data_IF_173907575284
#
_entry.id   IF_173907575284
#
_cell.length_a   1.000
_cell.length_b   1.000
_cell.length_c   1.000
_cell.angle_alpha   90.00
_cell.angle_beta   90.00
_cell.angle_gamma   90.00
#
_symmetry.space_group_name_H-M   'P 1'
#
loop_
_entity.id
_entity.type
_entity.pdbx_description
1 polymer ?
#
# COMPACT_ATOMS: atom_id res chain seq x y z
N UNK A 1 -4.91 -17.30 -25.20
CA UNK A 1 -3.38 -17.00 -25.14
C UNK A 1 -3.29 -15.52 -24.65
N UNK A 2 -4.39 -14.12 -24.34
CA UNK A 2 -3.83 -13.44 -23.92
C UNK A 2 -4.07 -12.87 -22.74
N UNK A 3 -3.84 -13.56 -21.71
CA UNK A 3 -4.04 -13.47 -20.24
C UNK A 3 -2.13 -13.40 -20.02
N UNK A 4 -1.82 -14.02 -20.78
CA UNK A 4 0.05 -14.23 -20.03
C UNK A 4 0.94 -13.14 -20.26
N UNK A 5 0.64 -12.68 -21.40
CA UNK A 5 1.15 -11.05 -21.54
C UNK A 5 0.81 -9.80 -20.72
N UNK A 6 -0.76 -10.27 -20.14
CA UNK A 6 -1.29 -9.38 -19.23
C UNK A 6 -0.48 -9.25 -18.01
N UNK A 7 -0.19 -10.64 -17.97
CA UNK A 7 0.52 -10.67 -16.51
C UNK A 7 2.27 -10.13 -16.75
N UNK A 8 2.53 -10.48 -17.77
CA UNK A 8 3.85 -10.01 -18.09
C UNK A 8 3.79 -8.35 -17.57
N UNK A 9 2.91 -7.63 -17.93
CA UNK A 9 2.73 -6.38 -17.87
C UNK A 9 2.43 -6.46 -15.94
N UNK A 10 2.29 -6.73 -15.64
CA UNK A 10 1.75 -6.54 -14.20
C UNK A 10 2.72 -5.76 -13.06
N UNK A 11 4.04 -7.38 -13.80
CA UNK A 11 5.70 -7.07 -12.97
C UNK A 11 6.00 -5.92 -12.92
N UNK A 12 6.62 -5.48 -14.09
CA UNK A 12 6.86 -4.02 -13.87
C UNK A 12 6.52 -2.88 -12.81
N UNK A 13 5.09 -3.10 -13.33
CA UNK A 13 4.32 -2.26 -12.16
C UNK A 13 4.61 -1.67 -10.61
N UNK A 14 4.86 -3.41 -10.21
CA UNK A 14 4.87 -3.99 -9.15
C UNK A 14 6.40 -4.00 -8.41
N UNK A 15 6.96 -4.08 -9.34
CA UNK A 15 8.66 -4.02 -9.17
C UNK A 15 9.17 -2.84 -8.89
N UNK A 16 8.76 -1.37 -9.90
CA UNK A 16 8.69 -0.22 -9.73
C UNK A 16 7.91 0.39 -8.31
N UNK A 17 7.15 0.02 -7.74
CA UNK A 17 6.08 0.07 -6.80
C UNK A 17 7.30 -0.24 -5.44
N UNK A 18 7.80 -1.62 -5.74
CA UNK A 18 8.85 -1.53 -4.51
C UNK A 18 10.29 -1.28 -4.73
N UNK A 19 10.29 -0.55 -6.03
CA UNK A 19 11.91 0.31 -6.27
C UNK A 19 11.74 1.45 -5.47
N UNK A 20 10.34 1.77 -5.52
CA UNK A 20 10.24 3.43 -5.04
C UNK A 20 10.10 3.19 -3.54
N UNK A 21 9.44 2.09 -2.89
CA UNK A 21 9.29 2.25 -1.20
C UNK A 21 10.66 1.72 -0.63
N UNK A 22 11.65 0.73 -1.52
CA UNK A 22 12.90 0.87 -0.87
C UNK A 22 13.35 1.98 -1.29
N UNK A 23 13.77 3.05 -1.60
CA UNK A 23 14.04 4.19 -2.34
C UNK A 23 13.62 5.20 -0.84
N UNK A 24 12.50 4.75 -0.85
CA UNK A 24 11.74 6.27 0.23
C UNK A 24 12.32 5.71 1.57
N UNK A 25 12.48 4.25 1.75
CA UNK A 25 12.61 3.71 3.15
C UNK A 25 13.82 4.08 3.49
N UNK A 26 14.69 4.03 2.71
CA UNK A 26 16.11 4.43 2.49
C UNK A 26 16.83 6.28 3.21
N UNK A 27 15.53 6.72 2.15
CA UNK A 27 15.84 8.53 2.26
C UNK A 27 15.10 8.49 3.66
N UNK A 28 14.17 8.61 3.93
CA UNK A 28 13.94 8.09 5.37
C UNK A 28 14.59 7.52 6.58
N UNK A 29 15.09 6.96 6.33
CA UNK A 29 16.31 6.39 7.29
C UNK A 29 17.19 7.57 7.24
N UNK A 30 17.53 7.93 6.41
CA UNK A 30 19.06 8.89 6.54
C UNK A 30 18.53 10.55 6.47
N UNK A 31 17.14 10.87 6.51
CA UNK A 31 16.75 11.94 7.40
C UNK A 31 15.60 11.91 8.35
N UNK A 32 16.62 12.98 9.51
CA UNK A 32 15.51 12.75 10.88
C UNK A 32 14.28 13.78 11.09
N UNK A 33 13.40 13.18 10.04
CA UNK A 33 12.09 13.92 9.96
C UNK A 33 11.11 12.82 10.48
N UNK A 34 11.31 12.32 11.91
CA UNK A 34 10.52 11.52 12.63
C UNK A 34 8.98 11.75 12.55
N UNK A 35 8.71 13.22 11.82
CA UNK A 35 6.94 13.35 11.88
C UNK A 35 6.59 12.82 10.91
N UNK A 36 7.21 12.21 9.69
CA UNK A 36 7.09 12.13 8.40
C UNK A 36 7.47 10.68 7.76
N UNK A 37 6.20 10.02 8.18
CA UNK A 37 6.74 8.55 8.22
C UNK A 37 6.80 7.92 6.12
N UNK A 38 7.69 6.66 6.29
CA UNK A 38 7.57 5.89 5.59
C UNK A 38 6.87 6.02 3.97
N UNK A 39 5.46 6.47 4.44
CA UNK A 39 4.36 6.36 3.33
C UNK A 39 4.45 7.58 2.83
N UNK A 40 4.28 9.06 3.75
CA UNK A 40 4.30 10.11 2.83
C UNK A 40 5.05 10.25 2.33
N UNK A 41 6.72 10.11 2.38
CA UNK A 41 7.17 10.14 1.34
C UNK A 41 7.42 9.63 0.33
N UNK A 42 7.04 8.42 0.32
CA UNK A 42 7.23 7.32 -0.95
C UNK A 42 5.78 8.16 -2.09
N UNK A 43 4.53 8.18 -0.67
CA UNK A 43 3.61 8.73 -1.89
C UNK A 43 4.07 10.27 -2.31
N UNK A 44 5.15 11.09 -1.88
CA UNK A 44 4.90 12.52 -2.68
C UNK A 44 6.40 11.74 -3.73
N UNK A 45 6.71 10.77 -3.36
CA UNK A 45 8.05 10.48 -4.52
C UNK A 45 6.78 9.99 -5.78
N UNK A 46 6.11 8.89 -5.56
CA UNK A 46 5.42 8.29 -6.68
C UNK A 46 4.03 9.85 -6.98
N UNK A 47 3.71 10.11 -6.22
CA UNK A 47 2.81 11.54 -7.08
C UNK A 47 3.46 12.19 -8.20
N UNK A 48 5.28 12.52 -7.82
CA UNK A 48 6.25 13.10 -8.63
C UNK A 48 6.56 12.34 -10.11
N UNK A 49 6.80 11.12 -9.53
CA UNK A 49 6.93 10.11 -10.65
C UNK A 49 5.49 9.54 -11.56
N UNK A 50 4.72 9.62 -11.15
CA UNK A 50 3.29 10.15 -11.57
C UNK A 50 2.89 10.76 -12.82
N UNK A 51 3.72 12.01 -12.33
CA UNK A 51 2.95 13.16 -12.85
C UNK A 51 3.89 13.39 -14.18
N UNK A 52 5.11 13.20 -13.63
CA UNK A 52 6.51 13.12 -15.49
C UNK A 52 6.30 12.31 -16.24
N UNK A 53 6.00 10.85 -15.51
CA UNK A 53 5.75 9.92 -16.34
C UNK A 53 4.58 9.13 -15.88
N UNK A 54 3.65 8.83 -17.45
CA UNK A 54 2.08 8.36 -16.89
C UNK A 54 2.48 7.07 -18.22
N UNK A 55 3.01 5.78 -17.30
CA UNK A 55 2.89 4.68 -18.82
C UNK A 55 1.87 4.01 -18.00
N UNK A 56 0.86 3.68 -19.04
CA UNK A 56 -0.15 2.84 -18.71
C UNK A 56 0.09 1.65 -18.52
N UNK A 57 1.47 0.73 -18.76
CA UNK A 57 2.09 -0.53 -17.53
C UNK A 57 1.66 -0.61 -16.16
N UNK A 58 2.26 0.50 -15.69
CA UNK A 58 2.40 0.88 -14.47
C UNK A 58 1.21 0.82 -13.68
N UNK A 59 -0.33 1.40 -14.35
CA UNK A 59 -1.15 1.67 -13.64
C UNK A 59 -2.13 -0.09 -13.61
N UNK A 60 -1.28 -0.95 -14.30
CA UNK A 60 -1.90 -2.67 -14.16
C UNK A 60 -1.32 -2.91 -12.97
N UNK A 61 0.08 -2.74 -12.54
CA UNK A 61 0.58 -3.01 -11.23
C UNK A 61 -0.03 -2.47 -9.61
N UNK A 62 0.05 -0.95 -10.11
CA UNK A 62 -0.89 -0.30 -8.99
C UNK A 62 -2.61 -0.91 -8.44
N UNK A 63 -3.05 -0.83 -9.55
CA UNK A 63 -4.31 -1.35 -9.15
C UNK A 63 -4.41 -2.78 -8.48
N UNK A 64 -3.55 -3.72 -8.60
CA UNK A 64 -3.03 -5.10 -8.54
C UNK A 64 -2.92 -5.14 -6.91
N UNK A 65 -1.72 -4.41 -6.72
CA UNK A 65 -1.34 -4.59 -5.25
C UNK A 65 -2.42 -3.39 -4.21
N UNK A 66 -3.42 -2.72 -4.96
CA UNK A 66 -4.08 -1.96 -4.21
C UNK A 66 -5.31 -2.74 -4.13
N UNK A 67 -6.20 -3.42 -4.87
CA UNK A 67 -6.99 -4.59 -4.71
C UNK A 67 -6.58 -5.67 -3.85
N UNK A 68 -5.89 -6.63 -4.59
CA UNK A 68 -5.31 -8.32 -4.16
C UNK A 68 -4.52 -7.98 -2.64
N UNK A 69 -3.40 -7.18 -3.13
CA UNK A 69 -2.74 -7.46 -1.89
C UNK A 69 -3.21 -6.53 -0.60
N UNK A 70 -3.30 -5.30 -0.98
CA UNK A 70 -3.92 -4.41 0.31
C UNK A 70 -5.35 -5.18 0.83
N UNK A 71 -6.02 -6.35 0.07
CA UNK A 71 -7.13 -7.32 0.66
C UNK A 71 -6.56 -8.14 1.90
N UNK A 72 -4.87 -9.21 0.80
CA UNK A 72 -4.67 -10.18 1.43
C UNK A 72 -3.84 -9.67 2.74
N UNK A 73 -3.07 -8.28 3.36
CA UNK A 73 -2.92 -7.98 4.31
C UNK A 73 -3.40 -7.39 5.16
N UNK A 74 -4.85 -7.36 4.93
CA UNK A 74 -5.91 -6.52 5.72
C UNK A 74 -6.66 -7.98 6.32
N UNK A 75 -6.75 -9.22 5.67
CA UNK A 75 -7.13 -10.71 5.94
C UNK A 75 -6.41 -10.91 6.79
N UNK A 76 -5.29 -10.99 6.61
CA UNK A 76 -3.86 -11.55 7.96
C UNK A 76 -3.49 -10.97 9.03
N UNK A 77 -3.86 -9.51 9.14
CA UNK A 77 -4.16 -8.36 10.18
C UNK A 77 -4.78 -8.78 11.07
N UNK A 78 -6.02 -9.13 10.22
CA UNK A 78 -7.49 -9.81 10.82
C UNK A 78 -7.34 -11.04 11.71
N UNK A 79 -6.26 -11.80 10.60
CA UNK A 79 -5.91 -13.27 11.60
C UNK A 79 -5.20 -12.93 12.67
N UNK A 80 -4.06 -12.17 12.75
CA UNK A 80 -3.44 -11.81 14.13
C UNK A 80 -4.54 -11.06 14.96
N UNK A 81 -5.03 -10.32 14.94
CA UNK A 81 -6.33 -9.39 16.06
C UNK A 81 -6.47 -10.65 16.71
N UNK A 82 -6.32 -11.17 17.96
CA UNK A 82 -7.35 -11.69 19.44
C UNK A 82 -8.78 -10.97 19.57
N UNK A 83 -9.66 -12.02 19.45
CA UNK A 83 -11.19 -12.21 19.53
C UNK A 83 -11.59 -10.89 20.50
N UNK A 84 -11.05 -11.11 21.31
CA UNK A 84 -10.88 -10.22 22.90
C UNK A 84 -10.52 -8.31 21.79
N UNK A 85 -9.78 -9.05 21.10
CA UNK A 85 -9.34 -6.91 21.27
C UNK A 85 -10.36 -6.45 20.07
N UNK A 86 -11.10 -7.66 19.19
CA UNK A 86 -12.15 -7.27 18.57
C UNK A 86 -13.61 -6.80 19.00
N UNK A 87 -13.64 -7.96 20.12
CA UNK A 87 -14.88 -6.98 20.93
C UNK A 87 -14.60 -5.85 21.74
N UNK A 88 -13.21 -5.65 21.91
CA UNK A 88 -13.63 -4.28 22.80
C UNK A 88 -13.23 -3.05 21.91
N UNK A 89 -12.68 -3.02 20.70
CA UNK A 89 -12.85 -1.92 19.68
C UNK A 89 -14.11 -2.06 19.15
N UNK A 90 -14.74 -2.78 19.06
CA UNK A 90 -16.28 -3.23 18.21
C UNK A 90 -17.11 -2.94 19.24
N UNK A 91 -17.14 -2.41 20.56
CA UNK A 91 -18.06 -2.37 21.94
C UNK A 91 -17.95 -0.42 21.85
N UNK A 92 -16.44 -0.39 21.64
CA UNK A 92 -16.29 1.06 21.61
C UNK A 92 -16.74 1.92 20.49
N UNK A 93 -16.48 1.32 19.32
CA UNK A 93 -17.27 1.68 18.20
C UNK A 93 -18.76 1.95 18.04
N UNK A 94 -19.45 0.81 19.05
CA UNK A 94 -21.18 0.82 18.62
C UNK A 94 -21.41 1.95 20.16
N UNK A 95 -20.56 1.98 21.01
CA UNK A 95 -20.97 2.93 22.21
C UNK A 95 -21.03 4.92 21.59
N UNK A 96 -19.82 5.10 20.61
CA UNK A 96 -19.70 6.10 20.51
C UNK A 96 -20.40 6.67 19.13
N UNK A 97 -21.16 5.33 18.57
CA UNK A 97 -22.07 5.89 17.31
C UNK A 97 -23.80 5.84 18.20
N UNK A 98 -23.93 5.11 18.94
CA UNK A 98 -25.24 4.89 19.74
C UNK A 98 -25.11 6.22 21.20
N UNK A 99 -24.13 6.84 21.27
CA UNK A 99 -24.01 7.75 21.80
C UNK A 99 -23.79 9.36 21.10
#
# INVERSE_FOLDING_TARGET
MKIIKKVWGIIPGLAISILIAVVAKTIERRLPIHIVGASVIALFIGMIINHFWRPDFLKAGIKFASKKVLKFAIILLGASLSVGVILSVGKLSLMVMVF
#
